data_IF_627673174378
#
_entry.id   IF_627673174378
#
_cell.length_a   1.000
_cell.length_b   1.000
_cell.length_c   1.000
_cell.angle_alpha   90.00
_cell.angle_beta   90.00
_cell.angle_gamma   90.00
#
_symmetry.space_group_name_H-M   'P 1'
#
loop_
_entity.id
_entity.type
_entity.pdbx_description
1 polymer ?
#
# COMPACT_ATOMS: atom_id res chain seq x y z
N UNK A 1 38.90 -9.07 9.52
CA UNK A 1 38.48 -7.83 10.88
C UNK A 1 36.68 -8.59 10.84
N UNK A 2 36.11 -8.77 11.97
CA UNK A 2 35.09 -9.36 11.75
C UNK A 2 33.79 -8.11 12.19
N UNK A 3 33.01 -7.92 11.43
CA UNK A 3 32.04 -6.99 10.97
C UNK A 3 31.06 -8.35 11.26
N UNK A 4 30.16 -7.73 12.20
CA UNK A 4 29.14 -8.62 12.19
C UNK A 4 27.19 -8.07 12.00
N UNK A 5 27.60 -6.78 11.90
CA UNK A 5 26.65 -5.62 11.56
C UNK A 5 26.70 -5.06 10.20
N UNK A 6 26.31 -4.86 9.29
CA UNK A 6 26.18 -3.72 7.89
C UNK A 6 25.33 -3.63 7.15
N UNK A 7 25.54 -2.28 6.87
CA UNK A 7 24.46 -1.59 6.25
C UNK A 7 25.40 -0.62 5.12
N UNK A 8 24.68 -1.19 4.06
CA UNK A 8 25.11 -0.62 2.38
C UNK A 8 24.14 0.22 1.97
N UNK A 9 24.72 1.45 1.84
CA UNK A 9 23.47 2.32 1.12
C UNK A 9 22.60 2.08 -0.52
N UNK A 10 23.96 0.91 -0.78
CA UNK A 10 23.47 1.03 -2.88
C UNK A 10 24.64 -0.20 -2.94
N UNK A 11 23.66 -1.56 -3.52
CA UNK A 11 24.50 -2.34 -4.38
C UNK A 11 23.98 -3.47 -5.24
N UNK A 12 24.87 -4.10 -5.57
CA UNK A 12 24.65 -4.59 -6.97
C UNK A 12 24.89 -6.24 -6.86
N UNK A 13 23.94 -7.48 -7.42
CA UNK A 13 23.84 -8.84 -6.79
C UNK A 13 25.81 -8.91 -6.77
N UNK A 14 26.22 -9.25 -7.84
CA UNK A 14 27.65 -9.86 -7.99
C UNK A 14 28.79 -9.29 -7.22
N UNK A 15 28.92 -7.58 -6.62
CA UNK A 15 29.30 -7.19 -5.36
C UNK A 15 28.74 -7.20 -3.88
N UNK A 16 26.83 -7.81 -3.85
CA UNK A 16 26.92 -8.64 -2.63
C UNK A 16 27.45 -10.01 -2.46
N UNK A 17 27.20 -10.83 -3.41
CA UNK A 17 27.75 -11.92 -3.65
C UNK A 17 29.18 -12.09 -2.96
N UNK A 18 29.83 -11.36 -3.76
CA UNK A 18 31.54 -11.19 -3.71
C UNK A 18 31.58 -10.63 -2.37
N UNK A 19 31.17 -9.88 -1.44
CA UNK A 19 31.06 -9.11 -0.18
C UNK A 19 30.88 -10.22 0.82
N UNK A 20 29.67 -10.93 0.52
CA UNK A 20 29.24 -12.15 1.67
C UNK A 20 30.45 -13.36 1.88
N UNK A 21 31.46 -13.44 0.71
CA UNK A 21 32.72 -14.10 0.87
C UNK A 21 33.46 -13.84 1.77
N UNK A 22 33.76 -12.58 2.09
CA UNK A 22 34.67 -12.06 2.48
C UNK A 22 34.43 -11.73 3.93
N UNK A 23 33.42 -11.53 4.25
CA UNK A 23 32.08 -11.31 5.89
C UNK A 23 31.82 -12.71 6.35
N UNK A 24 32.16 -13.78 6.39
CA UNK A 24 31.51 -14.93 6.24
C UNK A 24 31.07 -15.01 7.90
N UNK A 25 30.79 -13.98 8.77
CA UNK A 25 30.31 -14.41 9.95
C UNK A 25 29.02 -13.35 9.79
N UNK A 26 28.68 -12.53 8.88
CA UNK A 26 27.79 -11.33 8.85
C UNK A 26 26.16 -11.86 9.97
N UNK A 27 26.42 -11.31 11.10
CA UNK A 27 24.87 -11.90 11.32
C UNK A 27 23.75 -10.86 10.95
N UNK A 28 23.81 -9.11 10.70
CA UNK A 28 23.04 -8.66 10.04
C UNK A 28 23.45 -7.67 8.72
N UNK A 29 22.88 -7.71 8.12
CA UNK A 29 23.16 -6.99 6.30
C UNK A 29 21.61 -6.15 6.02
N UNK A 30 22.10 -5.09 5.98
CA UNK A 30 20.93 -4.40 5.68
C UNK A 30 21.38 -3.06 3.99
N UNK A 31 20.68 -3.38 3.19
CA UNK A 31 20.65 -2.72 2.19
C UNK A 31 19.55 -1.36 2.22
N UNK A 32 19.91 -0.34 1.56
CA UNK A 32 19.08 0.87 1.56
C UNK A 32 18.65 0.86 -0.27
N UNK A 33 18.84 0.36 -0.79
CA UNK A 33 18.80 0.37 -2.75
C UNK A 33 19.57 -0.74 -2.92
N UNK A 34 18.88 -1.91 -3.41
CA UNK A 34 19.10 -3.05 -4.07
C UNK A 34 18.78 -2.90 -5.88
N UNK A 35 19.58 -3.18 -6.45
CA UNK A 35 19.54 -2.68 -7.57
C UNK A 35 20.22 -4.13 -8.52
N UNK A 36 19.28 -3.97 -10.11
CA UNK A 36 19.97 -5.39 -10.71
C UNK A 36 19.80 -5.02 -12.62
N UNK A 37 19.81 -3.39 -12.02
CA UNK A 37 19.85 -2.78 -13.60
C UNK A 37 21.32 -2.86 -14.75
N UNK A 38 22.61 -3.78 -13.75
CA UNK A 38 23.94 -3.40 -14.89
C UNK A 38 24.19 -4.89 -14.98
N UNK A 39 23.00 -5.87 -14.70
CA UNK A 39 23.56 -7.16 -15.09
C UNK A 39 22.87 -8.17 -16.14
N UNK A 40 23.23 -8.90 -17.22
CA UNK A 40 23.01 -9.82 -18.39
C UNK A 40 24.14 -11.14 -17.16
N UNK A 41 23.84 -11.08 -16.09
CA UNK A 41 25.18 -12.01 -14.95
C UNK A 41 23.78 -13.24 -14.99
N UNK A 42 24.58 -13.93 -15.50
CA UNK A 42 24.76 -15.09 -15.83
C UNK A 42 24.52 -15.97 -14.05
N UNK A 43 23.30 -16.18 -12.65
CA UNK A 43 23.61 -16.33 -12.02
C UNK A 43 23.96 -18.01 -11.85
N UNK A 44 24.05 -18.60 -12.60
CA UNK A 44 23.91 -19.98 -12.51
C UNK A 44 25.73 -20.67 -12.51
N UNK A 45 26.40 -19.78 -12.48
CA UNK A 45 28.01 -19.53 -12.19
C UNK A 45 28.11 -19.36 -11.09
N UNK A 46 27.11 -19.06 -9.98
CA UNK A 46 27.74 -18.51 -8.80
C UNK A 46 27.79 -20.18 -7.69
N UNK A 47 28.95 -20.20 -7.27
CA UNK A 47 28.99 -21.16 -6.23
C UNK A 47 28.64 -21.03 -5.22
N UNK A 48 27.18 -21.85 -4.55
CA UNK A 48 26.36 -21.83 -3.32
C UNK A 48 27.11 -21.69 -2.57
N UNK A 49 27.95 -20.20 -1.88
CA UNK A 49 28.29 -20.72 -0.51
C UNK A 49 27.01 -20.03 0.75
N UNK A 50 26.64 -20.58 1.28
CA UNK A 50 26.06 -20.44 2.66
C UNK A 50 26.67 -19.40 3.60
N UNK A 51 25.85 -18.17 3.95
CA UNK A 51 26.46 -17.50 4.87
C UNK A 51 25.42 -17.66 5.93
N UNK A 52 25.72 -18.75 6.79
CA UNK A 52 25.35 -19.78 7.93
C UNK A 52 25.07 -18.69 9.24
N UNK A 53 25.68 -17.38 9.37
CA UNK A 53 25.49 -16.53 10.49
C UNK A 53 24.64 -15.51 10.15
N UNK A 54 24.11 -15.39 8.84
CA UNK A 54 22.99 -14.23 9.13
C UNK A 54 21.64 -14.55 9.63
N UNK A 55 21.45 -13.76 10.43
CA UNK A 55 20.27 -13.77 10.78
C UNK A 55 19.13 -13.05 10.46
N UNK A 56 19.67 -11.71 10.29
CA UNK A 56 18.57 -10.28 9.65
C UNK A 56 19.50 -9.80 8.20
N UNK A 57 18.21 -9.97 7.52
CA UNK A 57 18.37 -9.37 5.49
C UNK A 57 17.11 -8.35 5.87
N UNK A 58 17.50 -7.03 5.68
CA UNK A 58 16.64 -5.95 5.39
C UNK A 58 16.84 -5.09 3.99
N UNK A 59 15.98 -5.05 3.14
CA UNK A 59 16.12 -4.15 1.86
C UNK A 59 15.01 -3.23 2.25
N UNK A 60 15.55 -1.66 1.84
CA UNK A 60 14.81 -0.35 2.59
C UNK A 60 13.91 -0.51 0.79
N UNK A 61 14.70 -0.92 -0.45
CA UNK A 61 13.80 0.22 -1.67
C UNK A 61 15.04 -1.58 -2.96
N UNK A 62 14.42 -2.11 -3.41
CA UNK A 62 14.48 -3.09 -4.07
C UNK A 62 13.71 -3.09 -5.65
N UNK A 63 14.65 -3.19 -6.66
CA UNK A 63 14.65 -3.00 -7.81
C UNK A 63 15.04 -4.18 -8.74
N UNK A 64 15.24 -5.14 -8.01
CA UNK A 64 15.67 -6.86 -8.42
C UNK A 64 14.64 -7.91 -8.50
N UNK A 65 14.54 -8.62 -9.22
CA UNK A 65 13.81 -9.29 -9.87
C UNK A 65 13.59 -10.75 -8.97
N UNK A 66 12.76 -11.36 -8.50
CA UNK A 66 12.39 -12.35 -7.52
C UNK A 66 13.28 -13.46 -7.77
N UNK A 67 13.71 -14.16 -9.19
CA UNK A 67 14.86 -14.93 -8.64
C UNK A 67 15.97 -14.73 -8.26
N UNK A 68 16.52 -13.48 -7.84
CA UNK A 68 17.38 -13.06 -7.07
C UNK A 68 17.73 -13.40 -5.84
N UNK A 69 16.09 -13.23 -5.49
CA UNK A 69 16.06 -13.42 -3.60
C UNK A 69 15.75 -14.60 -3.76
N UNK A 70 15.23 -15.11 -4.55
CA UNK A 70 15.13 -16.77 -4.35
C UNK A 70 16.88 -17.55 -4.60
N UNK A 71 17.18 -17.02 -5.03
CA UNK A 71 18.88 -17.08 -5.05
C UNK A 71 19.41 -16.83 -3.53
N UNK A 72 19.29 -15.77 -3.11
CA UNK A 72 20.08 -15.71 -2.04
C UNK A 72 19.42 -16.12 -0.97
N UNK A 73 18.63 -15.75 -0.36
CA UNK A 73 17.76 -16.34 0.89
C UNK A 73 17.95 -18.04 0.54
N UNK A 74 18.10 -19.01 -0.36
CA UNK A 74 18.74 -20.28 -0.24
C UNK A 74 20.06 -20.40 0.26
N UNK A 75 20.71 -19.60 0.40
CA UNK A 75 22.10 -18.95 0.70
C UNK A 75 22.04 -18.51 2.27
N UNK A 76 20.95 -18.16 2.78
CA UNK A 76 20.77 -17.69 4.07
C UNK A 76 20.16 -18.75 5.05
N UNK A 77 20.46 -19.86 5.22
CA UNK A 77 19.67 -20.97 5.53
C UNK A 77 19.33 -21.09 7.71
N UNK A 78 19.86 -19.82 8.10
CA UNK A 78 19.83 -19.90 9.41
C UNK A 78 19.16 -18.38 9.38
N UNK A 79 18.49 -17.36 8.36
CA UNK A 79 17.70 -16.60 8.98
C UNK A 79 16.67 -16.34 9.37
N UNK A 80 16.42 -15.26 10.37
CA UNK A 80 15.08 -15.28 11.43
C UNK A 80 14.57 -14.18 11.00
N UNK A 81 14.89 -13.22 10.26
CA UNK A 81 14.55 -11.61 9.67
C UNK A 81 14.21 -11.70 8.69
N UNK A 82 13.66 -11.04 8.00
CA UNK A 82 13.59 -10.71 6.33
C UNK A 82 12.77 -9.55 6.43
N UNK A 83 13.14 -8.63 5.71
CA UNK A 83 12.44 -7.90 5.26
C UNK A 83 12.69 -6.60 4.24
N UNK A 84 11.78 -6.28 3.13
CA UNK A 84 11.71 -6.15 1.73
C UNK A 84 11.05 -4.78 2.29
N UNK A 85 10.94 -3.54 1.99
CA UNK A 85 10.36 -2.36 2.31
C UNK A 85 9.77 -1.58 1.76
N UNK A 86 10.13 -1.92 0.39
CA UNK A 86 9.52 -1.50 -1.17
C UNK A 86 10.07 -1.67 -2.10
N UNK A 87 9.37 -2.47 -2.88
CA UNK A 87 9.57 -3.11 -4.31
C UNK A 87 7.98 -2.97 -4.98
N UNK A 88 9.07 -2.24 -6.48
CA UNK A 88 8.15 -2.28 -7.66
C UNK A 88 7.99 -3.27 -8.31
N UNK A 89 8.41 -4.30 -8.47
CA UNK A 89 8.55 -5.71 -9.37
C UNK A 89 7.39 -6.41 -8.83
N UNK A 90 6.92 -7.09 -10.29
CA UNK A 90 5.27 -7.11 -10.34
C UNK A 90 5.56 -8.73 -10.05
N UNK A 91 7.02 -9.18 -10.38
CA UNK A 91 6.93 -11.05 -9.65
C UNK A 91 7.21 -11.48 -8.07
N UNK A 92 7.23 -10.06 -7.28
CA UNK A 92 6.97 -10.25 -6.30
C UNK A 92 6.09 -10.14 -5.46
N UNK A 93 4.78 -10.25 -6.21
CA UNK A 93 3.17 -10.33 -5.41
C UNK A 93 3.04 -12.18 -6.61
N UNK A 94 3.78 -12.75 -5.68
CA UNK A 94 3.15 -14.32 -6.27
C UNK A 94 3.75 -14.73 -4.54
N UNK A 95 2.55 -15.41 -3.72
CA UNK A 95 2.64 -15.54 -2.67
C UNK A 95 2.85 -17.21 -2.76
N UNK A 96 2.30 -18.09 -3.61
CA UNK A 96 2.91 -19.81 -3.76
C UNK A 96 4.13 -19.51 -4.12
N UNK A 97 4.83 -18.75 -4.79
CA UNK A 97 6.35 -19.08 -4.68
C UNK A 97 7.01 -18.51 -3.63
N UNK A 98 6.38 -17.35 -2.87
CA UNK A 98 7.12 -17.13 -1.93
C UNK A 98 6.69 -18.26 -0.65
N UNK A 99 5.67 -18.75 -0.24
CA UNK A 99 5.07 -20.05 0.63
C UNK A 99 6.70 -20.61 0.47
N UNK A 100 6.28 -21.31 -1.02
CA UNK A 100 7.61 -22.61 -1.48
C UNK A 100 9.08 -21.81 -1.21
N UNK A 101 9.30 -21.06 -1.02
CA UNK A 101 10.42 -20.70 -0.94
C UNK A 101 10.85 -20.61 0.59
N UNK A 102 9.90 -20.18 1.54
CA UNK A 102 9.91 -20.19 2.88
C UNK A 102 10.20 -21.99 3.34
N UNK A 103 9.03 -22.36 2.75
CA UNK A 103 9.14 -23.79 3.36
C UNK A 103 10.34 -24.40 2.83
N UNK A 104 10.95 -24.15 1.89
CA UNK A 104 11.72 -24.99 1.30
C UNK A 104 13.31 -24.76 1.81
N UNK A 105 13.63 -23.17 1.61
CA UNK A 105 14.61 -23.04 2.29
C UNK A 105 14.85 -21.96 3.36
N UNK A 106 14.08 -21.17 4.33
CA UNK A 106 13.64 -20.61 5.47
C UNK A 106 13.23 -21.32 6.79
N UNK A 107 13.70 -22.41 7.42
CA UNK A 107 13.07 -22.86 8.07
C UNK A 107 12.72 -22.56 9.67
N UNK A 108 13.92 -21.46 9.77
CA UNK A 108 14.19 -20.41 11.03
C UNK A 108 13.23 -19.46 10.87
N UNK A 109 13.10 -18.91 10.02
CA UNK A 109 12.15 -17.16 9.63
C UNK A 109 11.08 -17.37 10.18
N UNK A 110 11.06 -16.26 11.59
CA UNK A 110 10.13 -15.46 12.32
C UNK A 110 9.56 -14.54 12.14
N UNK A 111 10.05 -13.60 11.12
CA UNK A 111 9.57 -12.57 11.03
C UNK A 111 10.09 -11.56 9.51
N UNK A 112 8.94 -12.09 8.63
CA UNK A 112 8.91 -11.61 7.11
C UNK A 112 8.27 -10.49 7.54
N UNK A 113 8.45 -9.15 6.95
CA UNK A 113 7.94 -8.29 6.28
C UNK A 113 8.30 -7.71 5.01
N UNK A 114 7.24 -7.07 4.21
CA UNK A 114 6.73 -6.67 2.99
C UNK A 114 6.35 -5.49 2.53
N UNK A 115 6.39 -5.15 1.59
CA UNK A 115 5.50 -3.87 0.87
C UNK A 115 5.96 -4.32 -0.69
N UNK A 116 5.07 -4.35 -0.75
CA UNK A 116 5.18 -5.33 -2.82
C UNK A 116 4.19 -4.73 -3.75
N UNK A 117 4.69 -3.47 -4.40
CA UNK A 117 3.71 -2.25 -5.30
C UNK A 117 3.36 -3.26 -6.44
N UNK A 118 2.84 -2.95 -7.26
CA UNK A 118 1.82 -3.36 -8.84
C UNK A 118 1.68 -2.49 -9.28
N UNK A 119 2.20 -1.53 -10.36
CA UNK A 119 1.95 -0.37 -10.82
C UNK A 119 1.20 -0.51 -12.51
N UNK A 120 0.94 -2.45 -12.61
CA UNK A 120 0.63 -2.98 -13.75
C UNK A 120 -0.86 -2.43 -14.15
N UNK A 121 -1.09 -2.50 -15.30
CA UNK A 121 -2.78 -2.19 -15.99
C UNK A 121 -3.40 -3.31 -16.14
N UNK A 122 -3.09 -4.85 -15.22
CA UNK A 122 -4.11 -5.88 -15.16
C UNK A 122 -5.10 -5.75 -15.02
N UNK A 123 -6.00 -6.37 -14.97
CA UNK A 123 -7.98 -6.71 -15.17
C UNK A 123 -7.55 -6.78 -13.13
N UNK A 124 -8.87 -5.90 -12.74
CA UNK A 124 -8.85 -6.19 -11.23
C UNK A 124 -9.11 -7.44 -10.77
N UNK A 125 -10.05 -8.02 -11.47
CA UNK A 125 -10.31 -9.19 -10.79
C UNK A 125 -9.21 -10.16 -10.53
N UNK A 126 -8.18 -10.47 -11.68
CA UNK A 126 -6.87 -11.15 -11.88
C UNK A 126 -6.05 -10.77 -10.58
N UNK A 127 -6.17 -8.97 -10.24
CA UNK A 127 -5.12 -8.90 -9.23
C UNK A 127 -5.47 -9.34 -8.00
N UNK A 128 -7.10 -9.05 -8.09
CA UNK A 128 -7.58 -9.88 -6.62
C UNK A 128 -7.65 -11.01 -6.17
N UNK A 129 -7.88 -11.79 -6.97
CA UNK A 129 -7.58 -13.36 -6.52
C UNK A 129 -5.75 -13.87 -6.37
N UNK A 130 -5.10 -13.04 -6.93
CA UNK A 130 -3.36 -12.90 -6.78
C UNK A 130 -3.35 -12.50 -4.84
N UNK A 131 -3.71 -11.19 -4.63
CA UNK A 131 -3.69 -10.56 -4.14
C UNK A 131 -4.13 -11.34 -2.46
N UNK A 132 -5.57 -11.85 -2.69
CA UNK A 132 -5.76 -12.95 -1.28
C UNK A 132 -5.17 -14.25 -1.59
N UNK A 133 -4.21 -14.61 -2.22
CA UNK A 133 -3.54 -15.94 -1.83
C UNK A 133 -2.40 -15.27 -0.25
N UNK A 134 -2.51 -14.47 -0.53
CA UNK A 134 -1.44 -14.13 0.58
C UNK A 134 -2.44 -13.99 2.03
N UNK A 135 -3.75 -14.24 2.18
CA UNK A 135 -4.44 -14.49 3.08
C UNK A 135 -5.02 -15.82 3.72
N UNK A 136 -3.88 -16.90 3.15
CA UNK A 136 -4.80 -18.18 3.53
C UNK A 136 -4.13 -18.61 4.77
N UNK A 137 -3.82 -19.66 5.41
CA UNK A 137 -3.83 -20.15 6.97
C UNK A 137 -2.41 -20.00 6.84
N UNK A 138 -1.33 -20.17 5.89
CA UNK A 138 0.01 -20.36 6.12
C UNK A 138 0.20 -18.86 6.53
N UNK A 139 -0.13 -18.13 6.26
CA UNK A 139 0.40 -16.61 6.84
C UNK A 139 -0.09 -16.59 7.60
N UNK A 140 -1.62 -16.73 7.91
CA UNK A 140 -2.46 -15.56 9.46
C UNK A 140 -2.07 -16.80 10.57
N UNK A 141 -2.34 -18.34 10.48
CA UNK A 141 -2.31 -19.57 11.33
C UNK A 141 -0.60 -19.23 11.70
N UNK A 142 -0.44 -20.00 10.63
CA UNK A 142 0.78 -20.78 10.68
C UNK A 142 2.12 -19.86 11.10
N UNK A 143 2.34 -18.75 10.45
CA UNK A 143 3.22 -18.23 10.54
C UNK A 143 2.89 -16.68 11.35
N UNK A 144 1.70 -16.24 11.74
CA UNK A 144 1.22 -15.36 12.44
C UNK A 144 1.76 -14.21 11.68
N UNK A 145 1.71 -14.07 10.26
CA UNK A 145 2.37 -13.00 9.64
C UNK A 145 0.78 -12.63 9.29
N UNK A 146 0.34 -11.01 9.31
CA UNK A 146 -0.79 -10.46 9.10
C UNK A 146 -0.22 -9.42 7.80
N UNK A 147 -1.69 -10.01 6.84
CA UNK A 147 -1.02 -9.12 5.06
C UNK A 147 -1.88 -8.96 4.94
N UNK A 148 -2.13 -7.59 4.12
CA UNK A 148 -3.13 -6.83 4.16
C UNK A 148 -3.17 -5.97 2.80
N UNK A 149 -3.86 -5.85 1.79
CA UNK A 149 -3.98 -5.23 0.07
C UNK A 149 -4.88 -4.11 0.25
N UNK A 150 -4.28 -3.41 -0.52
CA UNK A 150 -4.99 -2.35 -1.28
C UNK A 150 -4.76 -2.46 -2.71
N UNK A 151 -5.85 -1.87 -3.39
CA UNK A 151 -6.21 -2.24 -4.80
C UNK A 151 -6.69 -1.22 -5.49
N UNK A 152 -6.44 -0.49 -6.34
CA UNK A 152 -7.31 0.61 -7.20
C UNK A 152 -6.97 0.00 -8.46
N UNK A 153 -7.73 0.70 -9.40
CA UNK A 153 -7.44 0.46 -11.71
C UNK A 153 -6.10 1.01 -11.76
N UNK A 154 -5.01 1.28 -10.99
CA UNK A 154 -3.44 1.80 -11.33
C UNK A 154 -2.40 0.74 -10.84
N UNK A 155 -2.70 0.81 -9.30
CA UNK A 155 -1.97 -0.10 -8.70
C UNK A 155 -2.48 -1.17 -7.74
N UNK A 156 -2.09 -1.91 -7.17
CA UNK A 156 -1.36 -2.83 -5.92
C UNK A 156 -0.51 -2.79 -5.04
N UNK A 157 -1.03 -2.76 -4.26
CA UNK A 157 0.20 -2.99 -2.76
C UNK A 157 -0.32 -4.00 -2.00
N UNK A 158 0.47 -4.81 -1.73
CA UNK A 158 0.18 -5.99 -0.46
C UNK A 158 1.10 -5.32 0.23
N UNK A 159 1.13 -5.73 1.71
CA UNK A 159 1.86 -5.57 2.99
C UNK A 159 1.66 -5.99 4.15
N UNK A 160 2.63 -6.39 4.73
CA UNK A 160 2.41 -6.89 6.07
C UNK A 160 2.11 -5.93 7.39
N UNK A 161 1.06 -6.10 8.00
CA UNK A 161 0.84 -5.37 8.69
C UNK A 161 1.79 -5.20 10.11
N UNK A 162 1.87 -4.25 10.68
CA UNK A 162 3.00 -4.43 12.20
C UNK A 162 2.11 -4.99 13.10
N UNK A 163 2.39 -6.30 13.90
CA UNK A 163 1.98 -6.46 14.81
C UNK A 163 1.83 -5.59 15.73
N UNK A 164 0.56 -4.84 15.72
CA UNK A 164 -0.20 -4.05 16.99
C UNK A 164 -1.80 -5.41 17.57
N UNK A 165 -1.22 -5.85 18.17
CA UNK A 165 -2.72 -6.87 18.73
C UNK A 165 -3.68 -6.03 19.00
N UNK A 166 -4.84 -6.63 17.87
CA UNK A 166 -6.29 -5.83 17.72
C UNK A 166 -7.03 -5.86 19.04
N UNK A 167 -6.21 -6.44 20.13
CA UNK A 167 -7.18 -5.94 21.37
C UNK A 167 -7.04 -4.92 22.14
N UNK A 168 -5.76 -3.89 21.46
CA UNK A 168 -6.00 -2.47 22.19
C UNK A 168 -6.10 -1.17 21.55
N UNK A 169 -7.23 -1.19 21.89
CA UNK A 169 -7.90 0.16 21.56
C UNK A 169 -9.09 0.20 20.24
N UNK A 170 -9.88 0.18 20.80
CA UNK A 170 -11.64 0.48 20.55
C UNK A 170 -11.86 2.28 20.53
N UNK A 171 -10.20 2.81 21.01
CA UNK A 171 -10.87 4.44 20.39
C UNK A 171 -10.09 4.21 19.09
N UNK A 172 -11.58 5.36 18.53
CA UNK A 172 -11.28 5.40 16.68
C UNK A 172 -9.87 5.88 16.52
N UNK A 173 -9.22 5.35 15.75
CA UNK A 173 -8.18 5.59 15.02
C UNK A 173 -7.77 6.78 14.18
N UNK A 174 -8.72 7.53 14.26
CA UNK A 174 -8.94 8.44 13.55
C UNK A 174 -9.20 9.96 14.09
N UNK A 175 -9.68 9.63 15.50
CA UNK A 175 -9.74 10.77 16.12
C UNK A 175 -8.85 12.09 16.11
N UNK A 176 -7.84 12.30 16.06
CA UNK A 176 -7.35 13.08 15.24
C UNK A 176 -6.71 13.50 14.14
N UNK A 177 -7.60 12.78 13.01
CA UNK A 177 -7.57 13.02 12.17
C UNK A 177 -8.56 14.73 11.54
N UNK A 178 -8.13 15.86 11.55
CA UNK A 178 -8.64 16.99 11.19
C UNK A 178 -9.13 17.31 9.29
N UNK A 179 -8.33 16.88 8.35
CA UNK A 179 -8.17 16.61 6.99
C UNK A 179 -8.75 15.59 6.31
N UNK A 180 -9.84 15.35 5.46
CA UNK A 180 -9.53 14.43 5.07
C UNK A 180 -10.07 14.47 3.27
N UNK A 181 -9.29 13.55 2.78
CA UNK A 181 -8.98 13.43 0.97
C UNK A 181 -10.20 12.74 0.75
N UNK A 182 -11.31 12.19 0.39
CA UNK A 182 -11.87 10.84 -0.08
C UNK A 182 -12.03 11.14 -1.87
N UNK A 183 -11.23 9.96 -2.16
CA UNK A 183 -12.63 9.76 -3.49
C UNK A 183 -13.50 9.14 -3.44
N UNK A 184 -14.10 9.31 -4.71
CA UNK A 184 -15.54 9.53 -5.05
C UNK A 184 -15.94 7.47 -4.72
N UNK A 185 -15.07 7.19 -5.38
CA UNK A 185 -15.18 5.34 -5.19
C UNK A 185 -14.63 4.43 -3.45
N UNK A 186 -14.22 5.38 -2.56
CA UNK A 186 -13.89 4.90 -1.17
C UNK A 186 -15.25 5.08 -0.77
N UNK A 187 -16.71 6.28 -1.37
CA UNK A 187 -17.53 6.20 -0.48
C UNK A 187 -18.28 4.91 -0.84
N UNK A 188 -18.31 3.91 -0.06
CA UNK A 188 -18.59 2.51 -0.26
C UNK A 188 -19.47 2.18 0.94
N UNK A 189 -20.70 1.35 0.91
CA UNK A 189 -21.29 1.27 2.27
C UNK A 189 -20.53 0.04 3.04
N UNK A 190 -19.37 -0.61 2.61
CA UNK A 190 -18.77 -1.85 3.43
C UNK A 190 -17.02 -0.72 4.10
N UNK A 191 -17.35 0.74 4.19
CA UNK A 191 -16.20 1.67 4.43
C UNK A 191 -16.94 1.54 6.03
N UNK A 192 -15.50 0.80 6.95
CA UNK A 192 -15.69 0.02 8.35
C UNK A 192 -14.60 1.62 9.02
N UNK A 193 -14.34 2.60 8.58
CA UNK A 193 -14.15 3.61 8.80
C UNK A 193 -15.31 5.04 8.81
N UNK A 194 -15.14 5.12 10.39
CA UNK A 194 -15.84 6.55 10.53
C UNK A 194 -14.68 8.10 11.15
N UNK A 195 -14.60 9.06 10.54
CA UNK A 195 -13.89 9.96 11.06
C UNK A 195 -15.05 11.07 11.43
N UNK A 196 -14.56 11.18 13.07
CA UNK A 196 -15.73 11.96 13.65
C UNK A 196 -15.27 13.73 14.20
N UNK A 197 -13.99 13.97 13.44
CA UNK A 197 -13.37 14.97 13.86
C UNK A 197 -13.14 15.90 12.78
N UNK A 198 -13.12 15.59 11.78
CA UNK A 198 -12.45 16.43 10.09
C UNK A 198 -13.58 17.69 10.16
N UNK A 199 -12.64 18.11 9.91
CA UNK A 199 -12.84 20.24 9.75
C UNK A 199 -13.10 20.26 8.52
N UNK A 200 -12.08 19.60 7.32
CA UNK A 200 -11.72 19.86 6.58
C UNK A 200 -11.61 18.85 5.06
N UNK A 201 -13.07 18.87 4.46
CA UNK A 201 -12.93 17.34 3.70
C UNK A 201 -12.86 17.79 2.17
N UNK A 202 -12.28 17.22 1.29
CA UNK A 202 -11.70 17.33 0.21
C UNK A 202 -12.60 15.81 -0.72
N UNK A 203 -13.18 16.48 -1.84
CA UNK A 203 -13.73 15.38 -2.54
C UNK A 203 -13.80 15.41 -3.97
N UNK A 204 -12.73 14.23 -4.08
CA UNK A 204 -12.27 14.45 -5.80
C UNK A 204 -11.04 13.12 -5.73
N UNK A 205 -10.61 13.07 -6.97
CA UNK A 205 -9.72 12.09 -7.16
C UNK A 205 -8.61 12.78 -8.31
N UNK A 206 -7.54 12.05 -8.49
CA UNK A 206 -6.75 12.38 -9.82
C UNK A 206 -6.91 11.23 -10.72
N UNK A 207 -8.52 11.17 -11.30
CA UNK A 207 -8.83 10.08 -12.36
C UNK A 207 -8.80 10.55 -14.01
N UNK A 208 -8.05 10.13 -14.35
CA UNK A 208 -8.27 10.67 -15.85
C UNK A 208 -9.31 9.07 -17.01
N UNK A 209 -10.19 8.99 -16.27
CA UNK A 209 -11.04 7.83 -17.02
C UNK A 209 -12.64 8.31 -17.52
N UNK A 210 -12.72 7.30 -18.42
CA UNK A 210 -14.12 7.88 -19.49
C UNK A 210 -14.97 6.70 -19.17
N UNK A 211 -15.52 6.28 -17.63
CA UNK A 211 -16.36 6.05 -17.39
C UNK A 211 -17.25 6.97 -16.33
N UNK A 212 -17.84 8.03 -16.77
CA UNK A 212 -17.98 9.15 -15.23
C UNK A 212 -18.94 8.61 -14.20
N UNK A 213 -20.15 7.50 -14.54
CA UNK A 213 -21.20 7.05 -13.64
C UNK A 213 -20.79 6.76 -12.17
N UNK A 214 -19.50 6.45 -12.31
CA UNK A 214 -18.87 5.49 -11.05
C UNK A 214 -18.25 6.77 -10.02
N UNK A 215 -18.19 7.61 -10.42
CA UNK A 215 -16.94 9.10 -10.11
C UNK A 215 -18.04 10.16 -10.06
N UNK A 216 -19.04 9.80 -10.03
CA UNK A 216 -20.02 10.93 -9.58
C UNK A 216 -20.97 10.42 -8.12
N UNK A 217 -20.90 11.91 -7.47
CA UNK A 217 -21.39 11.77 -6.55
C UNK A 217 -22.87 11.38 -6.77
N UNK A 218 -23.90 10.89 -5.76
CA UNK A 218 -25.49 10.55 -6.08
C UNK A 218 -25.68 10.72 -4.58
N UNK A 219 -26.94 11.21 -4.41
CA UNK A 219 -27.75 11.31 -3.41
C UNK A 219 -27.65 9.80 -2.12
N UNK A 220 -27.15 8.95 -2.90
CA UNK A 220 -27.06 7.55 -1.88
C UNK A 220 -25.66 7.72 -1.29
N UNK A 221 -24.83 8.03 -2.10
CA UNK A 221 -23.44 8.20 -2.03
C UNK A 221 -22.95 9.40 -0.71
N UNK A 222 -24.01 10.07 -1.03
CA UNK A 222 -24.47 11.49 0.49
C UNK A 222 -24.72 10.80 1.73
N UNK A 223 -25.58 9.88 1.59
CA UNK A 223 -26.30 8.79 2.54
C UNK A 223 -24.89 8.43 3.15
N UNK A 224 -23.81 7.31 2.37
CA UNK A 224 -23.22 6.75 3.08
C UNK A 224 -21.92 7.37 3.25
N UNK A 225 -21.76 9.02 2.70
CA UNK A 225 -20.61 9.92 3.16
C UNK A 225 -21.11 10.20 4.47
N UNK A 226 -22.14 10.77 4.94
CA UNK A 226 -22.51 10.72 6.22
C UNK A 226 -22.70 9.53 7.21
N UNK A 227 -22.14 8.70 7.27
CA UNK A 227 -21.78 7.28 7.64
C UNK A 227 -20.27 7.57 7.84
N UNK A 228 -19.54 7.92 7.16
CA UNK A 228 -18.08 8.03 7.06
C UNK A 228 -17.53 9.41 7.73
N UNK A 229 -18.05 10.58 7.64
CA UNK A 229 -17.77 11.58 8.01
C UNK A 229 -18.55 12.35 8.96
N UNK A 230 -18.53 12.70 10.19
CA UNK A 230 -19.61 13.48 10.14
C UNK A 230 -19.60 15.25 9.97
N UNK A 231 -21.15 15.56 8.97
CA UNK A 231 -20.45 16.14 8.03
C UNK A 231 -21.25 17.84 8.58
N UNK A 232 -22.12 17.77 9.81
CA UNK A 232 -22.08 19.00 10.44
C UNK A 232 -20.49 19.44 11.19
N UNK A 233 -19.42 19.00 11.13
CA UNK A 233 -18.33 19.08 11.86
C UNK A 233 -17.57 19.65 10.56
N UNK A 234 -17.89 20.01 9.48
CA UNK A 234 -16.78 20.63 8.12
C UNK A 234 -16.98 21.85 8.24
N UNK A 235 -15.62 22.67 8.27
CA UNK A 235 -15.90 24.22 8.17
C UNK A 235 -15.21 24.25 6.69
N UNK A 236 -14.53 23.67 5.81
CA UNK A 236 -13.85 23.64 4.98
C UNK A 236 -14.35 22.73 3.70
N UNK A 237 -15.09 22.96 2.56
CA UNK A 237 -15.15 22.04 1.77
C UNK A 237 -14.40 21.98 0.54
N UNK A 238 -13.57 21.41 -0.38
CA UNK A 238 -13.15 21.69 -1.51
C UNK A 238 -13.59 20.52 -2.31
N UNK A 239 -14.34 20.59 -3.41
CA UNK A 239 -14.88 20.14 -4.69
C UNK A 239 -14.02 20.10 -5.71
N UNK A 240 -13.20 19.04 -5.98
CA UNK A 240 -12.03 19.36 -7.17
C UNK A 240 -12.16 19.42 -8.87
N UNK A 241 -13.50 18.87 -8.81
CA UNK A 241 -13.84 19.05 -10.85
C UNK A 241 -15.53 19.05 -10.59
N UNK A 242 -16.11 19.49 -11.63
CA UNK A 242 -17.69 19.40 -11.62
C UNK A 242 -18.33 17.91 -12.62
N UNK A 243 -17.10 17.26 -13.42
CA UNK A 243 -17.32 16.22 -13.53
C UNK A 243 -18.27 14.84 -12.31
N UNK A 244 -17.88 14.79 -11.25
CA UNK A 244 -17.80 14.62 -10.12
C UNK A 244 -19.08 14.85 -9.29
N UNK A 245 -20.15 15.76 -9.49
CA UNK A 245 -21.65 16.45 -9.03
C UNK A 245 -22.25 17.14 -9.93
N UNK A 246 -23.74 17.00 -9.64
CA UNK A 246 -24.49 17.80 -10.30
C UNK A 246 -24.70 18.85 -9.14
N UNK A 247 -25.50 19.83 -9.87
CA UNK A 247 -26.15 20.78 -8.80
C UNK A 247 -27.22 20.69 -8.25
N UNK A 248 -28.02 19.91 -8.31
CA UNK A 248 -29.07 18.92 -7.30
C UNK A 248 -28.02 17.86 -5.99
N UNK A 249 -27.01 17.64 -6.34
CA UNK A 249 -26.43 16.85 -5.36
C UNK A 249 -25.32 17.65 -4.94
N UNK A 250 -24.86 18.72 -5.59
CA UNK A 250 -23.93 19.73 -4.49
C UNK A 250 -25.08 20.49 -3.45
N UNK A 251 -26.59 21.06 -4.02
CA UNK A 251 -26.68 21.81 -3.57
C UNK A 251 -26.98 20.79 -2.13
N UNK A 252 -27.81 19.21 -1.99
CA UNK A 252 -28.27 18.61 -1.12
C UNK A 252 -26.73 18.01 0.20
N UNK A 253 -25.67 18.35 -0.53
CA UNK A 253 -24.46 18.09 0.54
C UNK A 253 -24.15 19.15 1.24
N UNK A 254 -24.67 20.75 0.41
CA UNK A 254 -24.60 21.77 1.41
C UNK A 254 -25.61 21.59 2.04
N UNK A 255 -26.35 21.44 2.21
CA UNK A 255 -27.61 21.85 3.02
C UNK A 255 -27.77 20.16 4.31
N UNK A 256 -26.42 19.47 4.24
CA UNK A 256 -26.05 18.72 5.15
C UNK A 256 -24.72 19.21 6.06
N UNK A 257 -24.01 20.30 5.78
CA UNK A 257 -23.08 20.92 5.96
C UNK A 257 -23.40 22.30 6.60
N UNK A 258 -23.76 22.15 7.58
CA UNK A 258 -24.44 23.25 8.53
C UNK A 258 -23.44 24.15 9.49
N UNK A 259 -22.24 24.36 9.42
CA UNK A 259 -20.81 24.50 9.76
C UNK A 259 -20.14 24.75 8.59
N UNK A 260 -20.05 24.85 7.36
CA UNK A 260 -19.35 25.17 6.24
C UNK A 260 -19.24 26.67 6.41
N UNK A 261 -17.77 27.70 6.29
CA UNK A 261 -17.27 28.93 6.58
C UNK A 261 -16.45 28.65 4.88
N UNK A 262 -15.98 27.57 4.25
CA UNK A 262 -15.23 27.58 2.90
C UNK A 262 -15.46 27.28 2.09
N UNK A 263 -15.72 27.76 1.15
CA UNK A 263 -16.48 26.69 -0.28
C UNK A 263 -15.31 26.81 -1.11
N UNK A 264 -14.57 25.55 -1.64
CA UNK A 264 -13.66 25.61 -2.80
C UNK A 264 -14.13 24.82 -4.09
N UNK A 265 -14.43 26.13 -4.97
CA UNK A 265 -14.63 24.92 -5.88
C UNK A 265 -14.04 24.92 -7.21
N UNK A 266 -14.37 24.39 -8.34
CA UNK A 266 -13.70 24.92 -10.30
C UNK A 266 -14.65 25.88 -10.49
N UNK A 267 -14.26 26.54 -11.46
CA UNK A 267 -14.77 27.54 -12.26
C UNK A 267 -16.22 26.96 -12.82
N UNK A 268 -16.26 25.51 -13.24
CA UNK A 268 -17.30 24.83 -14.07
C UNK A 268 -18.15 24.76 -13.05
N UNK A 269 -17.84 23.74 -11.56
CA UNK A 269 -18.91 23.75 -10.85
C UNK A 269 -19.42 25.57 -10.15
N UNK A 270 -18.50 26.33 -10.48
CA UNK A 270 -19.36 27.84 -10.41
C UNK A 270 -20.44 28.09 -11.49
N UNK A 271 -20.13 27.67 -12.68
CA UNK A 271 -21.03 27.85 -13.68
C UNK A 271 -22.32 26.96 -13.46
N UNK A 272 -22.41 25.54 -12.99
CA UNK A 272 -23.04 24.90 -12.59
C UNK A 272 -24.61 25.41 -11.82
N UNK A 273 -23.46 25.88 -10.62
CA UNK A 273 -24.58 27.31 -9.35
C UNK A 273 -25.33 28.06 -10.28
N UNK A 274 -24.27 28.68 -10.86
CA UNK A 274 -24.89 30.16 -11.24
C UNK A 274 -26.25 29.85 -12.51
N UNK A 275 -26.20 28.95 -13.37
CA UNK A 275 -27.10 28.18 -13.85
C UNK A 275 -28.68 27.68 -13.23
N UNK A 276 -28.25 27.15 -12.41
CA UNK A 276 -29.00 26.29 -11.77
C UNK A 276 -30.00 27.17 -10.27
N UNK A 277 -31.52 27.61 -10.46
CA UNK A 277 -32.14 28.69 -10.11
C UNK A 277 -32.52 27.53 -8.31
N UNK A 278 -32.47 26.65 -8.06
CA UNK A 278 -32.53 25.89 -6.90
C UNK A 278 -31.48 26.34 -5.84
N UNK A 279 -30.03 27.24 -6.35
CA UNK A 279 -29.69 27.82 -4.97
C UNK A 279 -29.94 29.18 -4.88
N UNK A 280 -30.36 29.85 -5.74
CA UNK A 280 -31.02 31.16 -5.33
C UNK A 280 -32.30 31.67 -4.61
N UNK A 281 -33.03 29.75 -4.21
CA UNK A 281 -33.80 30.44 -3.35
C UNK A 281 -33.75 29.11 -1.79
#
# INVERSE_FOLDING_TARGET
MSVPSLTISEIHLLPLYKLLEYVPILKYLQIKDFDDSDTEDDTSNLIHRNAIYLKTFIVDYSNVEFHIFEFLLKCFPNLKTFSIMNSDEIEMIDANRWQYLIESSLPYLHTFKFNFLDYSHTCYDEKVIKLQLFQTDFWAKQHQWYIDFEIDCFSAAVYTIPYENPLISTSNRFDNVKKLSLEIRAISPNSLYYFKNVQSLIIGGYGYYNNINEYKLSTRKLEILDMIVNLSNIKKLRISDERYITSLVLLELLKKLSSVSSLSITTDILKLILTDRSFCE
#
